data_IF_146331306607
#
_entry.id   IF_146331306607
#
_cell.length_a   1.000
_cell.length_b   1.000
_cell.length_c   1.000
_cell.angle_alpha   90.00
_cell.angle_beta   90.00
_cell.angle_gamma   90.00
#
_symmetry.space_group_name_H-M   'P 1'
#
loop_
_entity.id
_entity.type
_entity.pdbx_description
1 polymer ?
#
# COMPACT_ATOMS: atom_id res chain seq x y z
N UNK A 1 7.79 -18.91 -7.85
CA UNK A 1 7.97 -20.82 -8.47
C UNK A 1 7.64 -20.28 -9.84
N UNK A 2 8.72 -21.45 -10.95
CA UNK A 2 8.66 -21.64 -12.16
C UNK A 2 7.45 -22.63 -12.55
N UNK A 3 7.07 -22.58 -13.73
CA UNK A 3 6.22 -23.22 -14.39
C UNK A 3 6.97 -24.49 -15.33
N UNK A 4 6.97 -25.63 -15.85
CA UNK A 4 7.17 -26.44 -16.00
C UNK A 4 6.51 -26.61 -17.91
N UNK A 5 4.96 -25.86 -18.28
CA UNK A 5 5.17 -25.30 -19.82
C UNK A 5 5.71 -24.14 -20.16
N UNK A 6 6.94 -24.14 -21.25
CA UNK A 6 7.20 -23.25 -21.81
C UNK A 6 6.10 -21.67 -22.06
N UNK A 7 4.96 -21.63 -21.77
CA UNK A 7 4.81 -20.75 -22.51
C UNK A 7 3.08 -20.36 -21.10
N UNK A 8 3.80 -20.95 -20.14
CA UNK A 8 2.43 -20.72 -18.78
C UNK A 8 3.48 -19.43 -18.34
N UNK A 9 2.58 -18.35 -17.67
CA UNK A 9 3.22 -17.62 -16.78
C UNK A 9 4.14 -18.21 -15.04
N UNK A 10 4.86 -17.90 -14.98
CA UNK A 10 5.44 -17.74 -13.48
C UNK A 10 4.45 -17.31 -12.49
N UNK A 11 4.78 -17.54 -11.84
CA UNK A 11 4.22 -17.31 -10.11
C UNK A 11 4.90 -17.08 -9.15
N UNK A 12 4.07 -16.08 -7.94
CA UNK A 12 5.08 -15.82 -7.30
C UNK A 12 3.91 -15.72 -5.70
N UNK A 13 4.85 -16.88 -5.27
CA UNK A 13 3.81 -17.65 -3.68
C UNK A 13 4.22 -16.86 -2.69
N UNK A 14 3.03 -16.03 -1.78
CA UNK A 14 3.42 -14.98 -1.07
C UNK A 14 2.93 -15.69 0.50
N UNK A 15 3.64 -15.55 1.61
CA UNK A 15 3.33 -15.71 2.90
C UNK A 15 2.08 -13.91 3.26
N UNK A 16 1.38 -13.62 3.50
CA UNK A 16 0.38 -12.85 3.38
C UNK A 16 1.31 -12.38 5.52
N UNK A 17 1.89 -11.35 6.09
CA UNK A 17 1.85 -11.16 7.18
C UNK A 17 0.76 -10.99 8.18
N UNK A 18 -0.01 -11.64 8.61
CA UNK A 18 -1.46 -11.65 9.10
C UNK A 18 -1.08 -11.09 10.99
N UNK A 19 -0.14 -10.98 11.79
CA UNK A 19 0.30 -10.42 12.78
C UNK A 19 0.17 -8.97 12.36
N UNK A 20 0.35 -8.18 11.13
CA UNK A 20 0.07 -6.79 10.77
C UNK A 20 -1.12 -6.61 10.06
N UNK A 21 -1.71 -7.35 9.00
CA UNK A 21 -2.59 -7.32 8.09
C UNK A 21 -3.49 -8.24 8.83
N UNK A 22 -4.09 -8.09 10.36
CA UNK A 22 -4.91 -8.62 10.80
C UNK A 22 -6.40 -9.37 10.17
N UNK A 23 -7.14 -8.51 9.61
CA UNK A 23 -8.23 -8.80 8.59
C UNK A 23 -7.61 -8.95 6.96
N UNK A 24 -7.64 -10.17 6.89
CA UNK A 24 -6.97 -10.67 5.79
C UNK A 24 -7.75 -10.96 4.35
N UNK A 25 -9.07 -10.72 4.68
CA UNK A 25 -9.97 -11.23 4.02
C UNK A 25 -10.29 -9.20 3.07
N UNK A 26 -10.68 -8.58 4.15
CA UNK A 26 -10.57 -6.68 4.04
C UNK A 26 -9.44 -6.70 2.81
N UNK A 27 -8.06 -7.17 3.47
CA UNK A 27 -6.88 -6.69 3.01
C UNK A 27 -7.06 -7.16 1.55
N UNK A 28 -7.32 -8.49 0.90
CA UNK A 28 -7.73 -9.02 -0.13
C UNK A 28 -8.63 -8.29 -1.10
N UNK A 29 -10.20 -8.09 -0.36
CA UNK A 29 -11.40 -7.45 -1.13
C UNK A 29 -10.43 -6.29 -1.41
N UNK A 30 -9.88 -5.29 -0.79
CA UNK A 30 -9.53 -4.02 -1.28
C UNK A 30 -8.37 -4.45 -2.58
N UNK A 31 -7.47 -5.30 -2.49
CA UNK A 31 -6.72 -5.50 -3.82
C UNK A 31 -7.51 -6.17 -5.05
N UNK A 32 -8.45 -6.98 -4.72
CA UNK A 32 -9.46 -7.39 -5.89
C UNK A 32 -9.88 -5.69 -6.10
N UNK A 33 -10.77 -4.93 -5.23
CA UNK A 33 -11.25 -3.76 -6.01
C UNK A 33 -10.48 -2.73 -6.70
N UNK A 34 -8.81 -3.05 -5.85
CA UNK A 34 -8.63 -1.85 -6.63
C UNK A 34 -7.78 -2.55 -7.81
N UNK A 35 -6.80 -3.54 -8.17
CA UNK A 35 -6.55 -4.14 -9.29
C UNK A 35 -8.00 -4.78 -10.73
N UNK A 36 -8.82 -4.80 -10.09
CA UNK A 36 -10.25 -4.52 -10.87
C UNK A 36 -10.47 -3.78 -11.70
N UNK A 37 -10.39 -2.43 -10.98
CA UNK A 37 -10.91 -1.09 -11.48
C UNK A 37 -9.78 -0.38 -12.03
N UNK A 38 -8.56 -0.86 -11.80
CA UNK A 38 -7.30 -0.54 -12.80
C UNK A 38 -6.97 -1.23 -14.11
N UNK A 39 -7.45 -2.38 -14.12
CA UNK A 39 -7.38 -3.46 -15.13
C UNK A 39 -8.56 -2.74 -16.22
N UNK A 40 -10.01 -3.01 -15.46
CA UNK A 40 -10.96 -2.41 -16.57
C UNK A 40 -10.90 -1.04 -17.20
N UNK A 41 -10.10 0.22 -16.09
CA UNK A 41 -9.62 1.63 -17.19
C UNK A 41 -8.51 1.23 -18.50
N UNK A 42 -7.79 -0.14 -18.27
CA UNK A 42 -6.63 -0.12 -18.92
C UNK A 42 -7.54 -0.78 -20.32
N UNK A 43 -8.13 -1.54 -19.93
CA UNK A 43 -8.51 -2.38 -20.67
C UNK A 43 -9.50 -1.39 -21.96
N UNK A 44 -10.49 -0.51 -21.36
CA UNK A 44 -11.21 0.70 -21.54
C UNK A 44 -10.48 1.72 -22.54
N UNK A 45 -8.97 1.88 -22.02
CA UNK A 45 -8.24 2.65 -22.93
C UNK A 45 -7.25 2.27 -24.39
N UNK A 46 -7.77 0.74 -24.35
CA UNK A 46 -7.03 -0.41 -25.42
C UNK A 46 -5.72 -0.46 -25.08
N UNK A 47 -5.41 -0.15 -23.76
CA UNK A 47 -3.75 -0.25 -23.23
C UNK A 47 -3.19 -1.94 -23.45
N UNK A 48 -2.12 -1.40 -24.35
CA UNK A 48 -0.99 -2.56 -24.34
C UNK A 48 -0.67 -3.43 -23.11
N UNK A 49 -0.58 -4.39 -23.36
CA UNK A 49 0.40 -5.45 -22.01
C UNK A 49 -0.07 -4.76 -20.26
N UNK A 50 -1.83 -5.07 -20.15
CA UNK A 50 -2.30 -5.13 -19.44
C UNK A 50 -1.88 -6.28 -17.71
N UNK A 51 -1.43 -7.23 -18.60
CA UNK A 51 -0.89 -7.84 -17.41
C UNK A 51 0.78 -7.87 -16.64
N UNK A 52 0.97 -6.72 -17.54
CA UNK A 52 2.22 -6.05 -16.79
C UNK A 52 2.18 -4.79 -16.09
N UNK A 53 0.88 -4.27 -15.94
CA UNK A 53 0.42 -2.57 -15.21
C UNK A 53 -0.17 -2.99 -14.20
N UNK A 54 -0.96 -4.13 -14.13
CA UNK A 54 -1.57 -4.52 -12.86
C UNK A 54 -1.56 -5.71 -12.20
N UNK A 55 -1.06 -6.05 -11.02
CA UNK A 55 -1.05 -7.55 -10.54
C UNK A 55 -2.34 -8.56 -10.54
N UNK A 56 -2.13 -9.54 -10.97
CA UNK A 56 -3.08 -10.69 -10.83
C UNK A 56 -3.21 -11.31 -9.80
N UNK A 57 -4.34 -11.94 -9.12
CA UNK A 57 -4.06 -13.06 -7.90
C UNK A 57 -4.91 -14.05 -8.58
N UNK A 58 -4.20 -15.29 -8.40
CA UNK A 58 -4.55 -16.22 -8.94
C UNK A 58 -6.07 -16.88 -7.83
N UNK A 59 -7.21 -16.94 -8.06
CA UNK A 59 -7.89 -17.34 -7.13
C UNK A 59 -7.75 -18.71 -6.86
N UNK A 60 -7.98 -19.53 -5.61
CA UNK A 60 -8.65 -20.98 -5.27
C UNK A 60 -10.08 -21.36 -6.08
N UNK A 61 -9.80 -22.89 -5.47
CA UNK A 61 -10.33 -23.34 -6.05
C UNK A 61 -12.17 -22.69 -5.52
N UNK A 62 -12.46 -22.28 -4.32
CA UNK A 62 -13.12 -21.37 -3.70
C UNK A 62 -13.56 -20.36 -3.99
N UNK A 63 -12.90 -19.62 -5.17
CA UNK A 63 -12.99 -18.24 -5.77
C UNK A 63 -12.38 -17.69 -4.72
N UNK A 64 -11.75 -17.75 -3.80
CA UNK A 64 -10.59 -16.71 -2.60
C UNK A 64 -9.34 -16.09 -3.32
N UNK A 65 -8.85 -14.91 -3.22
CA UNK A 65 -7.61 -14.76 -4.03
C UNK A 65 -6.51 -15.29 -2.22
N UNK A 66 -6.88 -15.71 -1.25
CA UNK A 66 -6.08 -16.37 -0.83
C UNK A 66 -6.20 -17.59 0.13
N UNK A 67 -5.38 -18.49 0.92
CA UNK A 67 -5.76 -19.44 0.89
C UNK A 67 -5.43 -19.84 2.78
N UNK A 68 -5.70 -20.19 3.31
CA UNK A 68 -5.46 -20.45 4.90
C UNK A 68 -4.92 -21.71 5.40
N UNK A 69 -3.93 -22.33 5.37
CA UNK A 69 -3.30 -23.44 6.12
C UNK A 69 -3.41 -24.17 7.10
N UNK A 70 -4.26 -23.03 8.13
CA UNK A 70 -4.48 -23.94 9.51
C UNK A 70 -3.52 -22.68 10.33
N UNK A 71 -2.55 -21.84 9.55
CA UNK A 71 -1.45 -21.31 10.62
C UNK A 71 -1.24 -20.13 10.45
N UNK A 72 -1.16 -20.35 8.55
CA UNK A 72 -0.32 -18.99 8.02
C UNK A 72 -1.26 -19.00 6.58
N UNK A 73 -1.98 -17.57 6.48
CA UNK A 73 -2.81 -16.99 5.10
C UNK A 73 -1.44 -17.09 3.75
N UNK A 74 -1.45 -17.70 2.76
CA UNK A 74 -1.32 -17.51 1.68
C UNK A 74 -2.03 -16.96 0.45
N UNK A 75 -1.36 -16.32 -0.70
CA UNK A 75 -1.98 -15.97 -2.03
C UNK A 75 -0.87 -16.44 -3.21
N UNK A 76 -1.22 -16.35 -4.17
CA UNK A 76 -0.29 -16.62 -5.17
C UNK A 76 -0.61 -15.52 -6.22
N UNK A 77 0.15 -14.62 -6.86
CA UNK A 77 0.07 -14.01 -7.90
C UNK A 77 0.62 -14.44 -8.94
N UNK A 78 0.53 -13.84 -10.93
CA UNK A 78 1.61 -13.85 -11.77
C UNK A 78 2.76 -12.47 -11.44
N UNK A 79 3.77 -13.18 -11.77
CA UNK A 79 5.10 -12.89 -12.01
C UNK A 79 5.46 -11.96 -13.33
N UNK A 80 5.47 -10.62 -13.44
CA UNK A 80 6.29 -9.65 -14.00
C UNK A 80 7.28 -9.61 -14.36
N UNK A 81 7.85 -10.26 -15.36
CA UNK A 81 9.26 -10.74 -16.11
C UNK A 81 10.12 -9.58 -15.97
N UNK A 82 10.80 -9.26 -16.16
CA UNK A 82 11.96 -7.96 -16.71
C UNK A 82 11.68 -6.97 -16.06
N UNK A 83 11.11 -7.14 -14.71
CA UNK A 83 11.26 -6.10 -13.62
C UNK A 83 12.39 -5.57 -13.03
N UNK A 84 13.04 -4.52 -12.43
CA UNK A 84 14.63 -4.30 -12.12
C UNK A 84 13.62 -2.97 -10.65
N UNK A 85 14.24 -3.47 -9.86
CA UNK A 85 14.19 -2.78 -8.62
C UNK A 85 15.90 -1.86 -8.29
N UNK A 86 15.39 -1.18 -7.81
CA UNK A 86 16.71 0.54 -7.88
C UNK A 86 16.33 0.86 -6.38
N UNK A 87 17.67 0.53 -5.82
CA UNK A 87 18.00 0.61 -4.19
C UNK A 87 18.22 1.89 -4.15
N UNK A 88 18.50 2.83 -5.48
CA UNK A 88 18.68 4.42 -5.36
C UNK A 88 18.04 5.03 -6.04
N UNK A 89 17.92 5.90 -5.99
CA UNK A 89 17.34 7.38 -6.61
C UNK A 89 17.68 8.54 -6.74
N UNK A 90 17.82 8.58 -8.49
CA UNK A 90 17.81 9.69 -8.65
C UNK A 90 17.42 10.74 -9.25
N UNK A 91 17.43 11.86 -9.82
CA UNK A 91 16.51 13.00 -10.22
C UNK A 91 15.40 12.49 -11.13
N UNK A 92 15.79 11.49 -12.04
CA UNK A 92 15.58 10.93 -13.30
C UNK A 92 14.24 9.97 -12.77
N UNK A 93 15.12 8.97 -11.96
CA UNK A 93 14.10 7.69 -11.31
C UNK A 93 13.08 8.36 -10.22
N UNK A 94 13.43 9.39 -9.24
CA UNK A 94 12.17 10.21 -8.47
C UNK A 94 10.68 10.69 -10.04
N UNK A 95 11.42 11.52 -10.46
CA UNK A 95 10.58 11.49 -11.52
C UNK A 95 9.90 11.04 -12.15
N UNK A 96 9.97 9.57 -12.61
CA UNK A 96 9.04 8.29 -12.86
C UNK A 96 8.38 7.56 -11.55
N UNK A 97 9.19 7.76 -10.88
CA UNK A 97 8.46 7.24 -9.49
C UNK A 97 7.01 8.34 -8.91
N UNK A 98 7.30 9.57 -9.09
CA UNK A 98 6.19 10.72 -8.92
C UNK A 98 5.03 10.56 -9.92
N UNK A 99 5.43 10.46 -11.04
CA UNK A 99 4.61 10.04 -12.19
C UNK A 99 3.83 8.69 -12.33
N UNK A 100 4.55 7.60 -11.88
CA UNK A 100 3.90 6.65 -11.58
C UNK A 100 2.86 6.37 -10.11
N UNK A 101 2.71 7.35 -9.57
CA UNK A 101 2.34 7.31 -8.37
C UNK A 101 1.48 8.17 -8.67
N UNK A 102 1.18 9.51 -9.27
CA UNK A 102 0.55 10.54 -9.71
C UNK A 102 -0.50 9.70 -10.90
N UNK A 103 -0.40 9.02 -11.75
CA UNK A 103 -1.09 8.38 -12.71
C UNK A 103 -1.93 7.19 -11.53
N UNK A 104 -1.38 6.15 -11.02
CA UNK A 104 -1.98 5.66 -9.58
C UNK A 104 -2.88 6.05 -8.95
N UNK A 105 -2.45 7.26 -8.33
CA UNK A 105 -4.03 7.79 -8.16
C UNK A 105 -5.45 8.52 -8.96
N UNK A 106 -4.02 8.89 -10.31
CA UNK A 106 -5.88 9.30 -11.65
C UNK A 106 -6.15 8.42 -11.87
N UNK A 107 -6.10 6.92 -11.78
CA UNK A 107 -6.82 5.66 -11.98
C UNK A 107 -8.07 5.52 -10.78
N UNK A 108 -7.48 5.86 -9.80
CA UNK A 108 -8.37 5.45 -8.23
C UNK A 108 -9.51 6.45 -8.24
N UNK A 109 -9.18 7.35 -8.96
CA UNK A 109 -9.96 8.95 -8.63
C UNK A 109 -11.73 8.77 -8.46
N UNK A 110 -12.02 8.01 -9.26
CA UNK A 110 -13.34 6.98 -9.27
C UNK A 110 -13.57 5.85 -8.86
N UNK A 111 -13.07 5.44 -8.38
CA UNK A 111 -13.29 4.04 -7.35
C UNK A 111 -14.53 4.03 -6.64
N UNK A 112 -15.51 3.27 -7.44
CA UNK A 112 -16.55 3.11 -6.31
C UNK A 112 -17.07 2.20 -5.21
N UNK A 113 -15.83 1.66 -4.74
CA UNK A 113 -16.01 0.66 -4.10
C UNK A 113 -15.11 1.48 -2.90
N UNK A 114 -15.64 1.19 -1.51
CA UNK A 114 -14.81 1.99 -0.46
C UNK A 114 -13.96 0.81 0.43
N UNK A 115 -12.88 1.73 0.59
CA UNK A 115 -11.91 0.53 0.58
C UNK A 115 -11.53 0.66 2.82
N UNK A 116 -10.78 -0.60 2.86
CA UNK A 116 -11.15 -0.52 4.48
C UNK A 116 -9.57 -0.52 4.88
N UNK A 117 -9.43 -0.04 5.84
CA UNK A 117 -8.76 0.51 6.47
C UNK A 117 -7.77 -0.88 7.15
N UNK A 118 -6.93 -1.13 6.74
CA UNK A 118 -6.21 -2.47 6.51
C UNK A 118 -5.33 -2.63 7.72
N UNK A 119 -4.62 -1.48 8.09
CA UNK A 119 -4.03 -1.01 9.17
C UNK A 119 -4.22 0.17 10.02
N UNK A 120 -5.29 0.11 10.84
CA UNK A 120 -5.71 1.22 11.55
C UNK A 120 -4.87 2.30 11.90
N UNK A 121 -5.25 3.19 11.39
CA UNK A 121 -4.59 5.03 11.92
C UNK A 121 -2.85 4.98 11.13
N UNK A 122 -2.72 3.99 10.22
CA UNK A 122 -1.18 4.14 9.88
C UNK A 122 -0.88 5.19 9.50
N UNK A 123 -1.96 6.12 8.61
CA UNK A 123 -1.38 7.37 8.02
C UNK A 123 -2.13 8.58 8.97
N UNK A 124 -2.19 8.22 10.04
CA UNK A 124 -2.98 9.26 10.80
C UNK A 124 -1.73 10.63 11.93
N UNK A 125 -1.77 11.23 11.18
CA UNK A 125 -0.82 12.09 11.64
C UNK A 125 -0.93 12.33 13.25
N UNK A 126 -2.12 12.76 13.36
CA UNK A 126 -2.71 12.75 15.00
C UNK A 126 -1.78 11.84 15.88
N UNK A 127 -2.55 11.09 15.34
CA UNK A 127 -1.94 9.70 16.17
C UNK A 127 -0.17 9.07 16.26
N UNK A 128 0.55 9.39 15.19
CA UNK A 128 1.59 9.47 15.22
C UNK A 128 2.40 10.78 16.06
N UNK A 129 1.52 11.52 16.17
CA UNK A 129 2.32 12.60 17.03
C UNK A 129 2.27 12.39 18.01
N UNK A 130 1.26 11.86 18.70
CA UNK A 130 1.26 10.87 19.76
C UNK A 130 2.09 10.21 19.94
N UNK A 131 1.82 9.00 19.61
CA UNK A 131 2.73 8.25 20.19
C UNK A 131 4.16 8.89 19.99
N UNK A 132 4.93 9.52 19.05
CA UNK A 132 6.26 10.44 19.20
C UNK A 132 5.84 11.19 20.57
N UNK A 133 5.31 11.47 21.38
CA UNK A 133 5.60 12.75 22.07
C UNK A 133 5.13 11.59 23.60
N UNK A 134 4.45 10.74 23.21
CA UNK A 134 4.55 9.44 24.72
C UNK A 134 5.90 8.89 24.71
N UNK A 135 6.49 8.68 23.56
CA UNK A 135 7.93 7.96 23.71
C UNK A 135 8.90 8.64 23.80
N UNK A 136 8.97 9.96 23.64
CA UNK A 136 9.79 11.23 24.30
C UNK A 136 9.63 11.29 25.50
N UNK A 137 8.68 11.22 26.40
CA UNK A 137 8.06 11.43 27.42
C UNK A 137 8.58 10.19 28.22
N UNK A 138 8.56 8.94 27.69
CA UNK A 138 9.25 8.41 28.89
C UNK A 138 10.38 8.33 28.63
N UNK A 139 11.13 8.13 27.42
CA UNK A 139 12.76 8.39 26.99
C UNK A 139 13.63 6.96 27.65
N UNK A 140 12.71 5.84 27.43
CA UNK A 140 13.00 4.53 27.72
C UNK A 140 14.21 4.05 27.34
N UNK A 141 14.92 4.88 26.27
CA UNK A 141 16.62 4.43 25.71
C UNK A 141 17.29 5.54 26.01
N UNK A 142 17.29 6.52 26.91
CA UNK A 142 17.84 7.74 27.38
C UNK A 142 18.30 8.99 26.47
N UNK A 143 17.55 8.38 25.38
CA UNK A 143 18.33 9.43 23.95
C UNK A 143 17.97 10.24 23.27
N UNK A 144 16.78 10.78 24.20
CA UNK A 144 16.01 12.47 23.48
C UNK A 144 16.95 13.33 23.37
N UNK A 145 17.71 13.61 24.40
CA UNK A 145 18.73 14.72 23.85
C UNK A 145 19.47 14.72 22.86
N UNK A 146 19.67 13.34 22.49
CA UNK A 146 20.69 12.79 21.09
C UNK A 146 19.63 13.51 19.82
N UNK A 147 18.45 13.51 19.85
CA UNK A 147 17.25 13.89 18.76
C UNK A 147 17.05 14.99 18.84
N UNK A 148 17.25 16.00 19.91
CA UNK A 148 16.33 16.88 20.16
C UNK A 148 16.27 18.30 19.16
N UNK A 149 16.90 18.00 18.44
CA UNK A 149 16.85 19.12 17.09
C UNK A 149 15.36 18.62 16.25
N UNK A 150 15.84 17.42 15.93
CA UNK A 150 14.80 16.77 15.16
C UNK A 150 13.23 16.76 15.79
N UNK A 151 12.87 16.61 16.76
CA UNK A 151 11.81 16.67 17.62
C UNK A 151 11.56 18.23 17.93
N UNK A 152 12.39 19.17 17.84
CA UNK A 152 11.92 20.75 17.93
C UNK A 152 11.11 20.87 16.21
N UNK A 153 11.92 20.44 15.31
CA UNK A 153 11.58 20.67 13.93
C UNK A 153 10.72 20.06 13.29
N UNK A 154 10.09 18.73 13.76
CA UNK A 154 8.75 17.99 14.31
C UNK A 154 7.39 18.81 15.07
N UNK A 155 7.80 19.31 16.05
CA UNK A 155 7.07 20.11 16.58
C UNK A 155 6.56 21.40 15.78
N UNK A 156 7.27 22.31 15.25
CA UNK A 156 7.03 23.46 14.39
C UNK A 156 6.32 22.87 13.57
N UNK A 157 6.26 22.19 13.04
CA UNK A 157 5.52 21.31 12.05
C UNK A 157 4.21 21.14 12.43
N UNK A 158 3.86 20.82 13.73
CA UNK A 158 2.76 19.52 14.30
C UNK A 158 1.34 19.85 13.41
N UNK A 159 1.07 21.09 13.72
CA UNK A 159 -0.22 21.62 13.14
C UNK A 159 -0.81 21.34 11.83
N UNK A 160 0.40 21.50 10.56
CA UNK A 160 0.81 21.46 9.18
C UNK A 160 0.34 20.16 8.92
N UNK A 161 1.21 19.35 9.72
CA UNK A 161 1.16 17.64 9.81
C UNK A 161 -0.20 16.94 10.00
N UNK A 162 -1.00 17.75 10.84
CA UNK A 162 -2.34 17.31 11.15
C UNK A 162 -3.54 18.16 9.99
N UNK A 163 -3.39 18.54 9.22
CA UNK A 163 -4.25 19.46 8.10
C UNK A 163 -5.12 18.54 7.12
N UNK A 164 -4.44 17.10 7.04
CA UNK A 164 -5.67 16.46 6.26
C UNK A 164 -6.40 15.82 7.13
N UNK A 165 -5.85 15.43 8.40
CA UNK A 165 -7.13 14.77 9.59
C UNK A 165 -7.75 15.51 9.87
N UNK A 166 -7.80 16.92 10.14
CA UNK A 166 -8.62 17.94 10.26
C UNK A 166 -9.41 18.42 9.11
N UNK A 167 -9.17 18.54 7.72
CA UNK A 167 -9.76 18.31 6.67
C UNK A 167 -10.46 17.06 6.77
N UNK A 168 -10.16 16.09 6.81
CA UNK A 168 -11.30 14.95 6.70
C UNK A 168 -12.32 14.76 7.39
N UNK A 169 -12.02 15.15 8.66
CA UNK A 169 -13.24 15.46 10.15
C UNK A 169 -14.22 16.88 9.43
N UNK A 170 -13.55 17.58 9.21
CA UNK A 170 -14.35 19.25 8.55
C UNK A 170 -15.21 18.66 6.97
N UNK A 171 -15.00 17.37 6.02
CA UNK A 171 -15.92 16.66 5.50
C UNK A 171 -15.09 17.60 4.23
N UNK A 172 -13.88 18.50 3.99
CA UNK A 172 -13.45 19.08 2.80
C UNK A 172 -12.45 18.20 1.88
N UNK A 173 -12.18 17.16 2.59
CA UNK A 173 -11.25 16.06 2.10
C UNK A 173 -11.88 14.80 2.15
N UNK A 174 -12.12 14.51 1.10
CA UNK A 174 -12.71 12.98 0.93
C UNK A 174 -11.36 11.79 1.15
N UNK A 175 -12.08 11.07 2.70
CA UNK A 175 -10.98 9.70 2.25
C UNK A 175 -11.45 8.48 1.64
N UNK A 176 -10.64 8.26 0.78
CA UNK A 176 -10.84 7.09 -0.31
C UNK A 176 -9.82 6.03 0.18
#
# INVERSE_FOLDING_TARGET
MTTVEADAPDYVLQRINHAIFQNVEMLQSNIEAVTGHIRKKLEEKGEADVERKVLHFIPTAEGKTYWYDGENYWRIMTFIPRAKTYETVNPEYSYYAGTAFGNFQAMLADIPDTLGETIPDFHNMEFRLKQLRDAVAADAAGRVQEVRYFLDEIEKRADEMCKAERLFREGKLPKR
#
